data_IF_056015494726
#
_entry.id   IF_056015494726
#
_cell.length_a   1.000
_cell.length_b   1.000
_cell.length_c   1.000
_cell.angle_alpha   90.00
_cell.angle_beta   90.00
_cell.angle_gamma   90.00
#
_symmetry.space_group_name_H-M   'P 1'
#
loop_
_entity.id
_entity.type
_entity.pdbx_description
1 polymer ?
#
# COMPACT_ATOMS: atom_id res chain seq x y z
N UNK A 1 25.76 -71.29 40.30
CA UNK A 1 25.65 -70.12 40.76
C UNK A 1 26.16 -68.73 39.59
N UNK A 2 25.09 -68.41 38.51
CA UNK A 2 25.03 -67.54 37.10
C UNK A 2 24.90 -66.37 37.85
N UNK A 3 26.11 -65.47 37.06
CA UNK A 3 26.39 -64.12 37.48
C UNK A 3 25.75 -63.56 36.62
N UNK A 4 24.64 -62.55 36.88
CA UNK A 4 23.77 -61.30 36.16
C UNK A 4 24.98 -60.01 35.64
N UNK A 5 25.18 -60.24 34.59
CA UNK A 5 25.52 -59.03 33.91
C UNK A 5 24.31 -58.01 33.38
N UNK A 6 24.69 -56.76 33.80
CA UNK A 6 23.68 -55.67 34.08
C UNK A 6 24.88 -54.95 32.62
N UNK A 7 23.44 -55.38 31.45
CA UNK A 7 23.83 -54.31 30.62
C UNK A 7 23.21 -52.80 30.41
N UNK A 8 23.66 -51.60 31.03
CA UNK A 8 23.11 -50.33 30.82
C UNK A 8 23.62 -50.10 29.63
N UNK A 9 22.02 -50.24 29.11
CA UNK A 9 22.07 -49.19 27.95
C UNK A 9 21.89 -47.61 27.98
N UNK A 10 22.62 -46.58 27.65
CA UNK A 10 22.78 -45.85 27.61
C UNK A 10 21.64 -45.37 26.31
N UNK A 11 20.53 -44.81 26.56
CA UNK A 11 20.18 -44.08 25.36
C UNK A 11 20.59 -42.57 25.59
N UNK A 12 21.20 -42.28 24.67
CA UNK A 12 21.50 -41.10 24.10
C UNK A 12 20.45 -40.40 23.74
N UNK A 13 19.76 -38.82 23.59
CA UNK A 13 18.80 -38.15 23.27
C UNK A 13 19.22 -38.47 21.68
N UNK A 14 18.87 -39.24 21.10
CA UNK A 14 18.35 -38.53 19.57
C UNK A 14 18.15 -36.89 19.27
N UNK A 15 18.93 -36.11 19.18
CA UNK A 15 18.72 -34.80 18.55
C UNK A 15 17.82 -34.58 17.19
N UNK A 16 16.89 -34.93 16.92
CA UNK A 16 15.94 -34.72 15.95
C UNK A 16 16.46 -33.49 15.35
N UNK A 17 16.89 -33.97 13.76
CA UNK A 17 17.37 -32.68 13.07
C UNK A 17 15.68 -32.41 12.72
N UNK A 18 15.79 -31.13 13.17
CA UNK A 18 14.57 -29.87 12.59
C UNK A 18 14.99 -30.32 11.04
N UNK A 19 13.64 -30.34 10.38
CA UNK A 19 14.09 -30.50 9.10
C UNK A 19 14.23 -28.38 8.60
N UNK A 20 15.06 -28.22 7.92
CA UNK A 20 15.16 -27.23 7.37
C UNK A 20 14.06 -26.79 7.11
N UNK A 21 13.37 -25.49 7.04
CA UNK A 21 12.62 -24.86 5.57
C UNK A 21 12.71 -25.59 4.03
N UNK A 22 11.88 -26.18 3.71
CA UNK A 22 12.45 -26.34 2.28
C UNK A 22 12.77 -25.11 1.56
N UNK A 23 13.74 -25.62 1.07
CA UNK A 23 14.87 -23.64 0.58
C UNK A 23 14.21 -23.67 -1.23
N UNK A 24 13.13 -23.90 -1.65
CA UNK A 24 12.76 -23.99 -2.69
C UNK A 24 11.80 -22.45 -2.78
N UNK A 25 11.61 -22.04 -4.10
CA UNK A 25 11.22 -20.33 -3.92
C UNK A 25 9.91 -20.53 -4.05
N UNK A 26 9.36 -19.99 -3.83
CA UNK A 26 7.67 -20.15 -3.10
C UNK A 26 7.11 -18.61 -4.24
N UNK A 27 6.37 -18.99 -4.98
CA UNK A 27 5.82 -17.50 -5.93
C UNK A 27 5.03 -17.12 -5.42
N UNK A 28 4.74 -15.67 -4.93
CA UNK A 28 3.88 -15.00 -4.47
C UNK A 28 3.25 -13.98 -5.39
N UNK A 29 1.71 -13.67 -5.78
CA UNK A 29 0.95 -12.15 -6.23
C UNK A 29 0.57 -11.18 -5.44
N UNK A 30 1.70 -10.12 -5.87
CA UNK A 30 1.07 -9.04 -5.02
C UNK A 30 0.60 -8.23 -5.87
N UNK A 31 -0.62 -7.47 -5.06
CA UNK A 31 -1.09 -6.34 -6.19
C UNK A 31 -0.26 -5.47 -6.11
N UNK A 32 -0.15 -4.28 -7.29
CA UNK A 32 0.71 -2.98 -6.81
C UNK A 32 0.15 -1.36 -6.30
N UNK A 33 -1.08 -1.77 -5.90
CA UNK A 33 -1.73 -0.27 -5.49
C UNK A 33 -1.70 -0.09 -4.37
N UNK A 34 -0.92 1.23 -4.34
CA UNK A 34 -0.81 1.71 -3.12
C UNK A 34 0.79 0.93 -2.07
N UNK A 35 1.51 0.23 -3.38
CA UNK A 35 2.63 -0.74 -2.52
C UNK A 35 2.32 -1.88 -3.08
N UNK A 36 3.43 -2.83 -2.82
CA UNK A 36 3.43 -4.09 -3.03
C UNK A 36 2.59 -5.27 -1.67
N UNK A 37 1.39 -5.56 -2.17
CA UNK A 37 0.65 -6.31 -0.81
C UNK A 37 0.22 -7.66 -1.34
N UNK A 38 0.03 -8.55 -0.45
CA UNK A 38 -1.28 -9.32 -0.58
C UNK A 38 -1.89 -10.09 0.93
N UNK A 39 -3.06 -10.42 0.83
CA UNK A 39 -3.87 -10.91 1.91
C UNK A 39 -3.85 -12.51 2.02
N UNK A 40 -4.53 -12.84 3.07
CA UNK A 40 -4.82 -14.52 2.87
C UNK A 40 -6.17 -14.39 2.99
N UNK A 41 -6.82 -13.25 2.81
CA UNK A 41 -8.55 -12.76 2.76
C UNK A 41 -8.38 -11.02 3.25
N UNK A 42 -10.02 -11.01 2.73
CA UNK A 42 -10.49 -9.51 2.95
C UNK A 42 -11.94 -9.58 3.16
N UNK A 43 -12.25 -8.63 3.96
CA UNK A 43 -13.47 -8.91 4.18
C UNK A 43 -14.35 -7.88 2.81
N UNK A 44 -15.74 -8.19 2.78
CA UNK A 44 -16.00 -7.88 0.64
C UNK A 44 -15.01 -7.75 -0.10
N UNK A 45 -14.19 -8.75 -0.25
CA UNK A 45 -13.46 -9.25 -1.22
C UNK A 45 -13.95 -8.83 -2.45
N UNK A 46 -13.77 -7.75 -3.69
CA UNK A 46 -14.13 -7.45 -4.83
C UNK A 46 -13.65 -8.73 -6.00
N UNK A 47 -13.91 -8.88 -7.07
CA UNK A 47 -13.42 -9.80 -8.26
C UNK A 47 -11.86 -8.64 -8.54
N UNK A 48 -11.26 -9.94 -8.63
CA UNK A 48 -9.70 -9.35 -9.19
C UNK A 48 -9.81 -8.06 -9.71
N UNK A 49 -10.38 -8.18 -11.02
CA UNK A 49 -10.42 -7.56 -12.17
C UNK A 49 -11.13 -5.96 -11.81
N UNK A 50 -11.72 -5.83 -11.21
CA UNK A 50 -12.15 -4.69 -10.44
C UNK A 50 -11.83 -3.95 -8.66
N UNK A 51 -12.17 -2.69 -9.53
CA UNK A 51 -11.47 -1.79 -7.90
C UNK A 51 -10.72 -2.46 -6.53
N UNK A 52 -9.88 -1.99 -5.86
CA UNK A 52 -9.90 -1.90 -5.01
C UNK A 52 -10.84 -2.42 -3.64
N UNK A 53 -10.99 -3.55 -2.80
CA UNK A 53 -12.17 -3.42 -1.78
C UNK A 53 -12.27 -2.79 -0.61
N UNK A 54 -13.30 -2.10 0.13
CA UNK A 54 -13.19 -1.31 0.75
C UNK A 54 -12.59 -1.75 2.45
N UNK A 55 -12.12 -3.09 2.33
CA UNK A 55 -11.01 -3.43 3.50
C UNK A 55 -10.04 -4.29 3.20
N UNK A 56 -9.54 -4.15 1.87
CA UNK A 56 -8.10 -4.65 1.36
C UNK A 56 -6.75 -4.54 2.14
N UNK A 57 -6.17 -5.11 1.42
CA UNK A 57 -4.60 -4.65 2.54
C UNK A 57 -4.06 -3.59 2.04
N UNK A 58 -4.21 -2.93 1.13
CA UNK A 58 -3.66 -1.47 0.19
C UNK A 58 -4.05 -0.71 1.50
N UNK A 59 -4.60 -0.58 2.71
CA UNK A 59 -4.79 0.08 3.73
C UNK A 59 -4.43 0.10 4.50
N UNK A 60 -3.35 -0.98 4.62
CA UNK A 60 -2.45 -0.48 5.27
C UNK A 60 -1.42 -0.17 5.34
N UNK A 61 -1.08 0.74 4.36
CA UNK A 61 -0.09 1.45 3.54
C UNK A 61 -0.73 2.98 2.83
N UNK A 62 -1.75 3.11 3.17
CA UNK A 62 -2.21 4.68 2.76
C UNK A 62 -2.53 5.81 3.65
N UNK A 63 -1.94 5.67 4.79
CA UNK A 63 -1.65 6.60 5.92
C UNK A 63 -2.55 7.27 6.52
N UNK A 64 -3.80 6.63 6.51
CA UNK A 64 -5.26 6.66 7.21
C UNK A 64 -5.44 5.51 8.18
N UNK A 65 -5.61 6.32 9.56
CA UNK A 65 -5.63 5.50 10.65
C UNK A 65 -7.56 5.30 10.66
N UNK A 66 -8.36 6.15 9.49
CA UNK A 66 -9.87 5.74 9.29
C UNK A 66 -9.99 4.75 7.93
N UNK A 67 -9.21 3.87 7.91
CA UNK A 67 -9.29 2.66 6.77
C UNK A 67 -8.49 1.36 7.78
N UNK A 68 -9.28 0.94 7.09
CA UNK A 68 -8.31 -0.55 7.85
C UNK A 68 -8.57 -1.81 6.45
N UNK A 69 -7.19 -2.83 7.14
CA UNK A 69 -7.58 -4.26 6.45
C UNK A 69 -8.50 -5.01 7.94
N UNK A 70 -9.58 -5.55 7.25
CA UNK A 70 -10.09 -6.05 7.89
C UNK A 70 -10.51 -7.94 6.91
N UNK A 71 -9.98 -8.77 7.82
CA UNK A 71 -10.04 -10.70 7.38
C UNK A 71 -11.41 -10.22 7.10
N UNK A 72 -11.31 -11.99 6.05
CA UNK A 72 -12.79 -11.90 5.78
C UNK A 72 -13.37 -13.54 5.70
N UNK A 73 -12.60 -13.83 6.92
CA UNK A 73 -13.12 -15.38 7.01
C UNK A 73 -14.33 -15.27 8.01
N UNK A 74 -15.40 -16.09 8.40
CA UNK A 74 -16.22 -16.39 9.94
C UNK A 74 -15.07 -16.43 10.27
N UNK A 75 -15.49 -15.82 11.52
CA UNK A 75 -14.81 -15.81 13.01
C UNK A 75 -13.59 -14.63 13.57
N UNK A 76 -12.99 -15.07 14.09
CA UNK A 76 -11.73 -13.72 14.55
C UNK A 76 -9.99 -13.74 13.76
N UNK A 77 -10.69 -14.46 12.75
CA UNK A 77 -9.32 -14.52 11.86
C UNK A 77 -8.02 -15.17 12.17
N UNK A 78 -7.70 -16.16 12.91
CA UNK A 78 -7.08 -16.50 13.76
C UNK A 78 -5.70 -17.25 12.70
N UNK A 79 -4.66 -17.34 12.37
CA UNK A 79 -3.89 -17.79 11.52
C UNK A 79 -4.22 -16.55 9.87
N UNK A 80 -4.95 -15.91 9.83
CA UNK A 80 -5.13 -14.62 8.66
C UNK A 80 -4.20 -14.00 8.61
N UNK A 81 -3.29 -13.65 7.13
CA UNK A 81 -2.12 -13.05 7.24
C UNK A 81 -1.50 -12.12 6.10
N UNK A 82 -1.19 -11.16 6.06
CA UNK A 82 -0.85 -10.15 5.15
C UNK A 82 0.79 -10.27 4.92
N UNK A 83 1.14 -10.07 3.31
CA UNK A 83 2.63 -9.78 2.91
C UNK A 83 2.72 -8.22 2.36
N UNK A 84 3.65 -7.74 2.64
CA UNK A 84 3.64 -6.45 2.41
C UNK A 84 5.61 -6.36 2.13
N UNK A 85 5.87 -5.90 0.49
CA UNK A 85 7.11 -5.75 0.06
C UNK A 85 7.37 -4.09 1.07
N UNK A 86 8.66 -4.50 2.09
CA UNK A 86 8.85 -3.26 2.70
C UNK A 86 10.16 -2.46 2.63
N UNK A 87 10.58 -2.59 0.49
CA UNK A 87 11.92 -2.10 0.13
C UNK A 87 13.04 -3.02 0.15
N UNK A 88 14.18 -2.34 -0.14
CA UNK A 88 15.06 -3.11 -0.17
C UNK A 88 16.33 -2.82 0.66
N UNK A 89 15.92 -2.07 1.71
CA UNK A 89 17.13 -1.62 2.35
C UNK A 89 16.33 -2.74 4.02
N UNK A 90 17.05 -3.16 4.68
CA UNK A 90 17.10 -4.03 6.00
C UNK A 90 15.90 -3.10 6.76
N UNK A 91 14.55 -3.86 7.23
CA UNK A 91 13.87 -3.86 7.84
C UNK A 91 14.28 -3.42 9.39
N UNK A 92 14.89 -2.83 10.05
CA UNK A 92 15.21 -2.60 11.59
C UNK A 92 14.25 -2.47 12.36
N UNK A 93 12.66 -2.02 12.11
CA UNK A 93 11.73 -1.85 12.63
C UNK A 93 10.36 -1.83 11.86
N UNK A 94 9.75 -2.43 12.55
CA UNK A 94 7.82 -2.58 12.09
C UNK A 94 7.38 -1.39 13.06
N UNK A 95 6.19 -0.63 12.34
CA UNK A 95 5.41 0.29 13.20
C UNK A 95 4.19 -0.24 13.01
N UNK A 96 2.99 -0.42 13.28
CA UNK A 96 2.04 -1.13 13.31
C UNK A 96 0.87 -0.14 14.04
N UNK A 97 -0.59 0.67 13.23
CA UNK A 97 -1.56 0.82 14.34
C UNK A 97 -2.58 -0.34 14.32
N UNK A 98 -2.50 -0.58 15.54
CA UNK A 98 -3.52 -2.32 15.71
C UNK A 98 -5.47 -1.41 15.78
N UNK A 99 -5.99 -2.32 15.16
CA UNK A 99 -7.22 -2.13 15.04
C UNK A 99 -7.74 -1.69 14.10
N UNK A 100 -8.91 -0.87 13.79
CA UNK A 100 -9.96 0.12 13.14
C UNK A 100 -9.88 1.02 13.86
N UNK A 101 -8.96 2.00 13.38
CA UNK A 101 -9.04 2.98 14.24
C UNK A 101 -9.71 4.60 13.80
N UNK A 102 -10.22 3.99 13.00
CA UNK A 102 -11.78 5.21 12.51
C UNK A 102 -12.48 5.94 13.35
N UNK A 103 -13.10 5.75 14.59
CA UNK A 103 -12.67 6.39 15.73
C UNK A 103 -13.57 5.25 17.06
N UNK A 104 -12.98 5.82 18.21
CA UNK A 104 -13.06 4.92 19.81
C UNK A 104 -13.86 3.71 19.39
N UNK A 105 -15.08 3.90 19.11
CA UNK A 105 -16.15 3.14 19.18
C UNK A 105 -15.92 1.87 18.15
N UNK A 106 -15.73 2.17 16.70
CA UNK A 106 -15.34 1.29 15.76
C UNK A 106 -13.86 0.11 16.15
N UNK A 107 -12.90 1.23 16.86
CA UNK A 107 -11.85 0.47 17.73
C UNK A 107 -12.39 -0.79 18.32
N UNK A 108 -13.23 -0.12 19.38
CA UNK A 108 -13.56 -1.24 20.47
C UNK A 108 -14.38 -2.54 20.21
N UNK A 109 -14.97 -2.10 19.08
CA UNK A 109 -16.43 -2.61 18.37
C UNK A 109 -15.77 -4.10 17.58
N UNK A 110 -14.61 -4.04 16.68
CA UNK A 110 -13.74 -4.88 15.93
C UNK A 110 -12.89 -5.67 16.95
N UNK A 111 -12.18 -6.64 16.77
CA UNK A 111 -11.33 -7.90 17.01
C UNK A 111 -9.85 -6.80 16.78
N UNK A 112 -8.91 -6.85 17.56
CA UNK A 112 -7.45 -6.16 17.21
C UNK A 112 -6.66 -7.36 17.57
N UNK A 113 -5.72 -7.07 17.20
CA UNK A 113 -4.77 -7.89 17.27
C UNK A 113 -3.93 -7.88 18.57
N UNK A 114 -3.81 -9.33 19.32
CA UNK A 114 -3.16 -9.33 20.65
C UNK A 114 -1.41 -9.50 20.78
N UNK A 115 -1.03 -10.61 19.59
CA UNK A 115 -0.01 -11.01 18.86
C UNK A 115 0.37 -11.69 17.68
N UNK A 116 0.93 -10.93 16.59
CA UNK A 116 1.58 -11.25 15.09
C UNK A 116 2.53 -11.91 15.58
N UNK A 117 2.85 -12.82 14.21
CA UNK A 117 3.89 -13.59 14.15
C UNK A 117 4.38 -12.87 12.90
N UNK A 118 5.81 -12.80 13.05
CA UNK A 118 6.39 -12.33 11.97
C UNK A 118 7.64 -13.01 11.31
N UNK A 119 7.49 -13.28 9.53
CA UNK A 119 8.30 -13.68 8.98
C UNK A 119 8.96 -12.86 8.11
N UNK A 120 10.13 -12.77 8.12
CA UNK A 120 11.16 -11.94 7.01
C UNK A 120 11.38 -12.82 5.88
N UNK A 121 11.10 -12.49 4.41
CA UNK A 121 11.26 -12.98 3.24
C UNK A 121 12.21 -12.06 2.47
N UNK A 122 13.44 -13.23 1.66
CA UNK A 122 14.18 -11.94 0.38
C UNK A 122 13.44 -12.45 -0.54
N UNK A 123 12.34 -11.39 -0.83
CA UNK A 123 11.77 -11.03 -2.46
C UNK A 123 12.58 -11.03 -3.46
N UNK A 124 12.64 -11.40 -4.80
CA UNK A 124 12.95 -11.22 -5.87
C UNK A 124 11.82 -11.07 -7.20
N UNK A 125 12.36 -10.10 -8.22
CA UNK A 125 11.13 -10.09 -9.16
C UNK A 125 12.13 -10.27 -10.57
N UNK A 126 11.73 -10.52 -11.67
CA UNK A 126 11.79 -10.48 -13.01
C UNK A 126 11.16 -9.53 -12.88
N UNK A 127 12.03 -8.37 -13.63
CA UNK A 127 11.30 -6.65 -14.62
C UNK A 127 10.13 -7.54 -15.56
N UNK A 128 8.84 -6.80 -15.45
CA UNK A 128 8.20 -6.54 -16.21
C UNK A 128 7.47 -8.00 -16.36
N UNK A 129 7.41 -9.24 -15.17
CA UNK A 129 7.20 -10.15 -14.91
C UNK A 129 5.76 -10.05 -14.10
N UNK A 130 4.63 -9.25 -14.72
CA UNK A 130 3.45 -8.82 -13.99
C UNK A 130 2.17 -9.95 -14.53
N UNK A 131 1.32 -9.66 -14.01
CA UNK A 131 -0.18 -10.20 -14.54
C UNK A 131 -0.88 -8.50 -14.89
N UNK A 132 -1.97 -8.88 -15.25
CA UNK A 132 -3.15 -7.51 -15.60
C UNK A 132 -2.89 -6.79 -14.25
N UNK A 133 -2.93 -7.18 -13.19
CA UNK A 133 -3.26 -6.77 -11.78
C UNK A 133 -2.28 -7.08 -10.44
N UNK A 134 -1.44 -7.63 -10.96
CA UNK A 134 -0.12 -8.59 -9.75
C UNK A 134 0.88 -8.60 -10.08
N UNK A 135 2.15 -8.37 -9.54
CA UNK A 135 3.51 -8.43 -9.34
C UNK A 135 3.70 -9.61 -8.95
N UNK A 136 4.35 -10.57 -9.98
CA UNK A 136 5.04 -11.76 -9.23
C UNK A 136 6.43 -11.52 -8.76
N UNK A 137 6.38 -12.24 -7.43
CA UNK A 137 7.49 -12.32 -6.45
C UNK A 137 8.28 -13.39 -6.40
N UNK A 138 8.94 -14.52 -6.25
CA UNK A 138 9.48 -14.83 -5.83
C UNK A 138 10.39 -15.17 -4.80
N UNK A 139 10.05 -15.20 -3.41
CA UNK A 139 10.59 -15.35 -2.01
C UNK A 139 11.09 -16.64 -1.42
N UNK A 140 12.04 -16.54 -0.79
CA UNK A 140 12.51 -16.93 -0.07
C UNK A 140 12.72 -17.04 1.68
N UNK A 141 12.09 -18.04 2.63
CA UNK A 141 11.61 -17.36 4.02
C UNK A 141 13.13 -17.30 4.71
N UNK A 142 13.14 -16.02 5.38
CA UNK A 142 14.16 -15.96 6.25
C UNK A 142 14.29 -17.27 7.40
N UNK A 143 15.69 -17.97 7.60
CA UNK A 143 14.98 -19.35 8.81
C UNK A 143 14.12 -18.80 9.98
N UNK A 144 14.56 -17.60 10.59
CA UNK A 144 14.13 -17.37 11.87
C UNK A 144 12.70 -16.44 11.96
N UNK A 145 11.97 -16.94 12.78
CA UNK A 145 10.51 -16.67 12.80
C UNK A 145 10.57 -15.57 14.18
N UNK A 146 9.59 -14.59 14.18
CA UNK A 146 9.63 -14.07 15.58
C UNK A 146 7.84 -13.70 15.94
N UNK A 147 7.72 -13.62 17.63
CA UNK A 147 6.29 -13.32 17.83
C UNK A 147 6.44 -11.69 18.90
N UNK A 148 5.67 -10.91 18.22
CA UNK A 148 5.49 -9.56 18.88
C UNK A 148 4.11 -9.53 19.06
N UNK A 149 3.74 -9.23 20.77
CA UNK A 149 2.18 -8.87 21.52
C UNK A 149 2.84 -7.08 21.18
N UNK A 150 1.07 -6.79 20.84
CA UNK A 150 0.42 -5.51 20.36
C UNK A 150 0.11 -5.19 21.83
N UNK A 151 0.00 -3.98 22.20
CA UNK A 151 -0.73 -4.02 23.16
C UNK A 151 -2.33 -3.38 22.60
N UNK A 152 -3.21 -3.24 23.71
CA UNK A 152 -4.67 -2.69 23.27
C UNK A 152 -4.72 -1.35 23.52
N UNK A 153 -4.52 -0.66 22.69
CA UNK A 153 -4.15 1.10 22.41
C UNK A 153 -4.60 1.18 21.09
N UNK A 154 -5.18 2.64 20.66
CA UNK A 154 -4.91 3.44 19.41
C UNK A 154 -3.66 4.12 19.32
N UNK A 155 -3.62 4.80 18.34
CA UNK A 155 -2.48 4.88 17.73
C UNK A 155 -1.14 4.10 17.51
N UNK A 156 0.30 4.53 16.90
CA UNK A 156 1.03 3.39 15.87
C UNK A 156 1.99 2.59 17.53
N UNK A 157 1.92 1.82 17.62
CA UNK A 157 2.69 1.04 18.27
C UNK A 157 4.41 0.88 17.24
N UNK A 158 5.75 1.10 18.04
CA UNK A 158 6.59 0.58 17.10
C UNK A 158 7.50 -0.52 17.70
N UNK A 159 8.10 -1.06 17.38
CA UNK A 159 8.75 -3.12 17.31
C UNK A 159 9.85 -2.75 16.73
N UNK A 160 11.05 -3.16 17.60
CA UNK A 160 12.82 -3.84 16.58
C UNK A 160 12.35 -5.16 16.13
N UNK A 161 12.59 -5.33 14.92
CA UNK A 161 12.32 -6.73 14.39
C UNK A 161 13.38 -7.08 14.78
N UNK A 162 13.52 -8.31 15.25
CA UNK A 162 14.59 -9.09 15.92
C UNK A 162 15.06 -9.84 15.03
N UNK A 163 15.27 -9.56 13.57
CA UNK A 163 16.32 -10.09 13.13
C UNK A 163 17.88 -9.33 12.45
N UNK A 164 19.02 -10.18 12.64
CA UNK A 164 20.08 -9.84 12.42
C UNK A 164 20.70 -9.62 11.22
N UNK A 165 20.72 -7.65 10.87
CA UNK A 165 21.36 -7.31 9.83
C UNK A 165 22.20 -8.33 9.14
N UNK A 166 23.41 -8.82 9.59
CA UNK A 166 24.64 -9.00 9.02
C UNK A 166 23.84 -10.85 8.57
N UNK A 167 23.21 -11.20 9.30
CA UNK A 167 22.76 -12.65 8.42
C UNK A 167 22.00 -12.10 7.50
N UNK A 168 21.29 -11.20 7.75
CA UNK A 168 20.12 -10.93 6.82
C UNK A 168 20.80 -10.46 5.17
N UNK A 169 22.09 -9.78 5.80
CA UNK A 169 22.53 -9.46 4.16
C UNK A 169 23.35 -10.50 3.66
N UNK A 170 23.71 -11.62 4.75
CA UNK A 170 24.52 -13.09 3.58
C UNK A 170 23.13 -13.64 3.17
N UNK A 171 22.37 -13.98 3.78
CA UNK A 171 20.81 -14.48 3.29
C UNK A 171 20.70 -14.10 1.82
N UNK A 172 20.59 -12.80 1.84
CA UNK A 172 19.97 -12.07 0.87
C UNK A 172 20.82 -12.18 -0.47
N UNK A 173 22.07 -12.25 0.01
CA UNK A 173 23.49 -12.55 -1.13
C UNK A 173 23.46 -14.15 -1.91
N UNK A 174 23.06 -14.91 -0.83
CA UNK A 174 22.78 -16.19 -1.46
C UNK A 174 21.63 -16.63 -1.82
N UNK A 175 20.59 -15.89 -1.29
CA UNK A 175 19.36 -16.26 -2.26
C UNK A 175 19.53 -15.55 -4.01
N UNK A 176 20.22 -14.55 -3.58
CA UNK A 176 20.82 -13.76 -4.95
C UNK A 176 21.43 -13.86 -6.37
N UNK A 177 22.37 -14.78 -5.75
CA UNK A 177 23.47 -15.86 -6.46
C UNK A 177 22.61 -17.31 -7.36
N UNK A 178 21.60 -17.45 -5.94
CA UNK A 178 21.02 -18.69 -7.00
C UNK A 178 19.91 -18.40 -7.46
N UNK A 179 19.11 -17.02 -7.39
CA UNK A 179 18.35 -16.69 -8.24
C UNK A 179 18.73 -16.40 -9.71
N UNK A 180 19.89 -15.57 -9.95
CA UNK A 180 20.27 -15.56 -10.93
C UNK A 180 20.79 -16.53 -11.76
N UNK A 181 20.93 -17.99 -10.57
CA UNK A 181 21.33 -19.22 -11.44
C UNK A 181 20.19 -19.87 -12.03
N UNK A 182 19.52 -20.20 -11.10
CA UNK A 182 18.05 -20.71 -11.50
C UNK A 182 16.92 -19.80 -12.77
N UNK A 183 17.23 -18.71 -12.66
CA UNK A 183 16.05 -17.88 -13.34
C UNK A 183 16.48 -17.23 -14.77
N UNK A 184 17.77 -18.02 -14.64
CA UNK A 184 18.94 -17.24 -16.24
C UNK A 184 18.36 -17.38 -17.51
N UNK A 185 18.14 -18.19 -17.90
CA UNK A 185 16.75 -18.56 -19.47
C UNK A 185 15.88 -17.08 -19.22
N UNK A 186 14.91 -17.05 -18.15
CA UNK A 186 13.82 -16.13 -17.95
C UNK A 186 14.62 -14.49 -17.95
N UNK A 187 15.38 -14.05 -17.07
CA UNK A 187 16.52 -12.88 -17.29
C UNK A 187 16.90 -12.51 -18.56
N UNK A 188 17.65 -13.86 -19.23
CA UNK A 188 17.95 -13.59 -20.66
C UNK A 188 16.58 -13.03 -21.60
N UNK A 189 15.52 -13.64 -21.47
CA UNK A 189 14.56 -13.61 -22.35
C UNK A 189 13.70 -12.22 -21.99
N UNK A 190 14.09 -11.78 -21.05
CA UNK A 190 13.82 -10.57 -20.80
C UNK A 190 14.80 -9.55 -21.39
N UNK A 191 16.03 -9.95 -20.96
CA UNK A 191 17.35 -9.23 -21.81
C UNK A 191 17.40 -8.68 -23.24
N UNK A 192 17.27 -9.52 -23.99
CA UNK A 192 16.09 -9.54 -25.37
C UNK A 192 15.59 -8.53 -26.14
N UNK A 193 14.31 -7.88 -24.96
CA UNK A 193 13.73 -7.00 -24.77
C UNK A 193 13.67 -5.67 -24.59
N UNK A 194 15.45 -5.64 -23.33
CA UNK A 194 15.69 -4.43 -22.77
C UNK A 194 16.38 -3.33 -24.04
N UNK A 195 16.36 -2.51 -24.12
CA UNK A 195 17.44 -1.44 -24.65
C UNK A 195 18.93 -1.30 -24.03
N UNK A 196 18.99 -1.48 -22.70
CA UNK A 196 20.52 -1.92 -22.65
C UNK A 196 21.04 -2.78 -22.76
N UNK A 197 19.90 -4.29 -23.34
CA UNK A 197 20.73 -6.02 -23.11
C UNK A 197 21.10 -6.37 -21.98
N UNK A 198 20.40 -5.57 -20.79
CA UNK A 198 21.41 -5.83 -19.26
C UNK A 198 19.94 -5.77 -18.44
N UNK A 199 19.40 -6.99 -17.34
CA UNK A 199 18.38 -6.97 -16.78
C UNK A 199 19.06 -7.56 -15.33
N UNK A 200 18.54 -6.71 -14.56
CA UNK A 200 19.18 -7.38 -13.13
C UNK A 200 17.65 -7.25 -11.84
N UNK A 201 17.19 -8.44 -11.52
CA UNK A 201 16.42 -8.84 -10.70
C UNK A 201 16.10 -7.91 -10.03
N UNK A 202 14.92 -7.25 -9.50
CA UNK A 202 14.66 -6.35 -8.32
C UNK A 202 14.49 -7.03 -7.26
N UNK A 203 14.79 -6.71 -6.07
CA UNK A 203 15.20 -7.10 -4.83
C UNK A 203 14.18 -6.19 -3.97
N UNK A 204 13.33 -6.88 -3.49
CA UNK A 204 12.89 -6.24 -1.80
C UNK A 204 12.83 -7.17 -0.72
N UNK A 205 12.81 -6.70 0.47
CA UNK A 205 12.19 -7.46 1.81
C UNK A 205 10.65 -7.32 1.75
N UNK A 206 10.22 -8.97 2.13
CA UNK A 206 8.73 -9.13 1.90
C UNK A 206 8.76 -9.65 3.71
N UNK A 207 7.75 -8.74 4.69
CA UNK A 207 7.47 -8.85 5.57
C UNK A 207 6.19 -9.49 5.78
N UNK A 208 5.84 -10.72 6.45
CA UNK A 208 4.19 -11.60 6.33
C UNK A 208 4.07 -11.33 7.99
N UNK A 209 2.82 -10.65 8.51
CA UNK A 209 2.34 -10.79 9.42
C UNK A 209 1.43 -11.70 9.50
N UNK A 210 0.91 -12.70 10.52
CA UNK A 210 -0.08 -13.27 11.15
C UNK A 210 -0.49 -13.18 12.16
N UNK A 211 -1.67 -13.19 11.66
CA UNK A 211 -2.50 -13.52 13.22
C UNK A 211 -2.82 -14.47 14.03
N UNK A 212 -1.98 -14.31 15.85
CA UNK A 212 -1.81 -15.52 16.34
C UNK A 212 -2.80 -15.31 17.43
N UNK A 213 -3.33 -14.19 17.85
CA UNK A 213 -4.13 -13.96 19.13
C UNK A 213 -4.79 -12.55 19.09
N UNK A 214 -5.73 -12.41 19.52
CA UNK A 214 -6.71 -11.34 19.48
C UNK A 214 -7.62 -10.63 20.71
N UNK A 215 -7.57 -9.13 20.99
CA UNK A 215 -8.64 -8.95 22.10
C UNK A 215 -9.96 -8.70 21.15
N UNK A 216 -10.62 -9.50 21.71
CA UNK A 216 -12.42 -9.85 21.48
C UNK A 216 -12.47 -8.23 21.71
N UNK A 217 -13.46 -7.94 19.81
CA UNK A 217 -14.44 -6.58 20.12
C UNK A 217 -16.20 -7.04 20.76
N UNK A 218 -16.44 -5.68 20.48
CA UNK A 218 -17.72 -5.57 21.40
C UNK A 218 -18.80 -5.93 20.76
N UNK A 219 -18.51 -5.86 19.38
CA UNK A 219 -19.59 -6.05 18.26
C UNK A 219 -19.33 -7.57 17.22
N UNK A 220 -18.50 -7.19 16.87
CA UNK A 220 -17.82 -7.67 15.45
C UNK A 220 -16.92 -8.69 15.87
N UNK A 221 -16.95 -9.71 15.26
CA UNK A 221 -15.38 -10.90 15.21
C UNK A 221 -14.51 -10.78 14.11
N UNK A 222 -14.47 -9.80 12.96
CA UNK A 222 -13.66 -9.36 12.22
C UNK A 222 -12.46 -8.78 12.79
N UNK A 223 -11.19 -8.85 12.46
CA UNK A 223 -10.15 -8.59 13.11
C UNK A 223 -9.26 -7.43 11.97
N UNK A 224 -9.16 -6.65 12.52
CA UNK A 224 -8.49 -5.25 11.54
C UNK A 224 -6.98 -4.76 12.15
N UNK A 225 -6.45 -4.31 10.99
CA UNK A 225 -5.58 -3.39 11.48
C UNK A 225 -5.45 -2.25 10.51
N UNK A 226 -4.86 -1.23 10.84
CA UNK A 226 -5.47 -0.13 10.34
C UNK A 226 -4.16 0.41 8.98
N UNK A 227 -2.73 -0.06 9.91
CA UNK A 227 -1.72 0.55 9.47
C UNK A 227 -0.35 -0.42 9.82
N UNK A 228 0.36 -0.81 8.20
CA UNK A 228 1.99 -1.08 8.99
C UNK A 228 3.15 -0.53 7.85
N UNK A 229 4.04 0.12 8.60
CA UNK A 229 5.52 0.31 7.72
C UNK A 229 6.55 -0.16 8.23
N UNK A 230 7.62 0.25 7.79
CA UNK A 230 9.20 0.45 8.19
C UNK A 230 9.75 1.93 8.35
N UNK A 231 10.83 1.23 8.87
CA UNK A 231 12.08 2.77 9.23
C UNK A 231 12.26 3.16 7.63
N UNK A 232 12.56 2.12 6.29
CA UNK A 232 12.76 2.87 4.93
C UNK A 232 11.35 3.74 4.36
N UNK A 233 10.39 3.06 4.70
CA UNK A 233 8.86 4.02 4.61
C UNK A 233 9.34 5.25 5.30
N UNK A 234 9.23 5.08 6.60
CA UNK A 234 9.89 6.09 7.58
C UNK A 234 10.38 7.45 7.65
N UNK A 235 12.09 7.01 6.75
CA UNK A 235 12.89 7.64 6.03
C UNK A 235 12.96 7.92 4.90
N UNK A 236 12.31 7.28 3.77
CA UNK A 236 11.67 8.14 2.85
C UNK A 236 10.21 8.55 2.93
N UNK A 237 9.43 8.90 4.02
CA UNK A 237 8.95 9.58 4.77
C UNK A 237 7.30 9.15 5.00
N UNK A 238 7.24 7.92 6.36
CA UNK A 238 5.68 7.78 6.25
C UNK A 238 4.99 6.79 4.82
N UNK A 239 4.10 5.71 5.37
CA UNK A 239 2.96 6.11 4.29
C UNK A 239 2.41 7.06 3.90
N UNK A 240 2.73 8.25 2.33
CA UNK A 240 3.30 9.35 2.46
C UNK A 240 1.52 9.98 2.39
N UNK A 241 1.90 10.45 3.82
CA UNK A 241 1.87 12.38 3.86
C UNK A 241 2.19 12.76 2.87
N UNK A 242 1.85 13.37 2.21
CA UNK A 242 2.31 14.36 1.13
C UNK A 242 2.83 15.36 1.94
N UNK A 243 4.42 15.09 2.51
CA UNK A 243 4.69 16.19 3.36
C UNK A 243 4.67 17.20 2.67
N UNK A 244 5.72 17.54 1.34
CA UNK A 244 6.02 18.57 0.30
C UNK A 244 5.82 17.90 -0.76
N UNK A 245 4.70 18.79 -0.89
CA UNK A 245 4.01 19.25 -2.61
C UNK A 245 5.08 20.11 -3.49
N UNK A 246 5.80 19.71 -4.10
CA UNK A 246 6.45 20.96 -4.81
C UNK A 246 6.31 21.51 -5.98
N UNK A 247 5.25 20.45 -6.62
CA UNK A 247 4.45 20.56 -7.81
C UNK A 247 2.78 19.84 -8.48
N UNK A 248 2.16 20.44 -8.69
CA UNK A 248 0.82 19.94 -9.56
C UNK A 248 1.27 20.21 -10.44
N UNK A 249 1.22 19.16 -11.84
CA UNK A 249 1.20 19.56 -13.04
C UNK A 249 0.50 18.71 -13.83
N UNK A 250 0.21 18.97 -15.56
CA UNK A 250 0.02 18.23 -16.56
C UNK A 250 1.35 17.48 -17.03
N UNK A 251 0.43 16.02 -17.63
CA UNK A 251 1.25 15.39 -18.25
C UNK A 251 1.45 15.86 -19.81
N UNK A 252 2.42 16.09 -20.36
CA UNK A 252 2.86 16.54 -22.04
C UNK A 252 1.55 15.80 -22.89
N UNK A 253 1.22 14.77 -22.96
CA UNK A 253 0.20 14.00 -23.69
C UNK A 253 -1.32 14.39 -22.91
N UNK A 254 -1.67 15.37 -21.62
CA UNK A 254 -2.80 15.26 -21.51
C UNK A 254 -3.73 13.97 -20.63
N UNK A 255 -2.67 12.66 -20.82
CA UNK A 255 -2.52 11.79 -19.99
C UNK A 255 -3.59 11.85 -18.15
N UNK A 256 -2.53 12.17 -17.53
CA UNK A 256 -1.81 12.61 -15.99
C UNK A 256 -2.06 13.65 -15.68
N UNK A 257 -2.46 14.22 -14.45
CA UNK A 257 -2.39 15.34 -13.52
C UNK A 257 -1.53 14.53 -12.88
N UNK A 258 0.28 14.89 -12.32
CA UNK A 258 0.68 14.53 -11.51
C UNK A 258 1.10 15.56 -10.17
N UNK A 259 1.22 14.89 -9.04
CA UNK A 259 1.68 15.92 -7.90
C UNK A 259 3.41 15.13 -7.65
N UNK A 260 4.43 16.17 -8.09
CA UNK A 260 5.31 16.15 -7.93
C UNK A 260 5.89 16.18 -6.13
N UNK A 261 6.21 15.29 -5.51
CA UNK A 261 6.50 15.21 -3.90
C UNK A 261 8.04 15.36 -3.33
N UNK A 262 8.63 15.09 -2.40
CA UNK A 262 9.86 14.55 -1.97
C UNK A 262 10.19 13.27 -2.73
N UNK A 263 9.19 12.45 -3.32
CA UNK A 263 9.99 11.32 -4.09
C UNK A 263 10.16 11.25 -4.77
N UNK A 264 10.66 9.92 -5.27
CA UNK A 264 11.64 9.89 -6.93
C UNK A 264 11.04 9.94 -7.51
N UNK A 265 9.25 9.19 -8.06
CA UNK A 265 8.47 9.23 -8.81
C UNK A 265 7.64 10.28 -8.43
N UNK A 266 6.96 11.07 -9.48
CA UNK A 266 5.13 11.77 -9.08
C UNK A 266 4.44 10.76 -8.79
N UNK A 267 3.61 11.33 -8.30
CA UNK A 267 2.77 10.14 -7.53
C UNK A 267 1.22 10.96 -8.74
N UNK A 268 0.16 10.14 -9.14
CA UNK A 268 -1.08 10.91 -10.04
C UNK A 268 -2.00 11.12 -9.15
N UNK A 269 -2.41 12.66 -9.43
CA UNK A 269 -3.92 12.91 -9.28
C UNK A 269 -5.28 12.97 -9.45
N UNK A 270 -5.25 12.58 -11.11
CA UNK A 270 -5.97 12.35 -11.72
C UNK A 270 -5.24 11.86 -12.84
N UNK A 271 -6.03 10.17 -13.30
CA UNK A 271 -5.59 9.48 -14.47
C UNK A 271 -6.96 9.65 -15.29
N UNK A 272 -6.80 10.43 -16.41
CA UNK A 272 -7.90 10.43 -17.55
C UNK A 272 -8.75 8.83 -18.21
N UNK A 273 -7.74 8.35 -17.93
CA UNK A 273 -8.22 6.68 -18.73
C UNK A 273 -9.08 6.15 -17.85
N UNK A 274 -8.95 6.13 -16.26
CA UNK A 274 -9.67 5.89 -15.13
C UNK A 274 -10.95 6.77 -15.30
N UNK A 275 -10.94 7.81 -15.02
CA UNK A 275 -11.94 8.42 -15.64
C UNK A 275 -12.94 8.31 -16.46
N UNK A 276 -12.78 8.34 -17.65
CA UNK A 276 -13.03 8.34 -18.80
C UNK A 276 -13.71 6.89 -18.67
N UNK A 277 -13.15 5.84 -17.98
CA UNK A 277 -13.91 4.72 -17.97
C UNK A 277 -14.85 4.57 -16.74
N UNK A 278 -14.83 5.55 -15.39
CA UNK A 278 -15.94 5.61 -14.70
C UNK A 278 -17.03 6.52 -15.01
N UNK A 279 -16.81 7.02 -16.35
CA UNK A 279 -17.73 8.08 -16.60
C UNK A 279 -18.84 6.94 -17.78
N UNK A 280 -18.13 6.36 -17.78
CA UNK A 280 -19.34 5.51 -19.14
C UNK A 280 -19.42 5.83 -20.33
N UNK A 281 -18.81 7.00 -20.66
CA UNK A 281 -18.42 7.61 -22.02
C UNK A 281 -18.62 6.82 -23.19
N UNK A 282 -19.39 7.12 -24.08
CA UNK A 282 -19.87 6.30 -25.39
C UNK A 282 -18.73 6.31 -26.03
N UNK A 283 -18.09 5.59 -27.01
CA UNK A 283 -17.04 4.77 -28.18
C UNK A 283 -16.23 6.36 -28.84
N UNK A 284 -17.51 7.34 -29.32
CA UNK A 284 -17.27 8.68 -29.99
C UNK A 284 -17.10 9.55 -29.20
N UNK A 285 -17.09 9.74 -27.91
CA UNK A 285 -16.82 10.73 -26.83
C UNK A 285 -15.48 10.84 -26.26
N UNK A 286 -14.77 11.79 -26.40
CA UNK A 286 -13.35 11.67 -25.89
C UNK A 286 -13.53 12.47 -24.63
N UNK A 287 -12.79 12.28 -23.12
CA UNK A 287 -11.91 13.08 -22.39
C UNK A 287 -10.83 13.41 -22.20
N UNK A 288 -11.02 14.90 -22.21
CA UNK A 288 -9.78 15.71 -21.92
C UNK A 288 -9.70 16.28 -20.38
N UNK A 289 -8.30 16.22 -19.78
CA UNK A 289 -8.20 17.06 -18.66
C UNK A 289 -7.20 18.51 -19.04
N UNK A 290 -7.55 19.17 -17.87
CA UNK A 290 -6.91 20.10 -18.01
C UNK A 290 -6.90 20.65 -16.67
N UNK A 291 -5.40 20.81 -16.31
CA UNK A 291 -5.48 21.64 -14.38
C UNK A 291 -5.06 22.84 -15.08
N UNK A 292 -5.81 24.15 -14.05
CA UNK A 292 -6.52 25.27 -14.53
C UNK A 292 -6.06 26.35 -13.36
N UNK A 293 -5.80 25.53 -12.13
CA UNK A 293 -5.25 26.50 -11.12
C UNK A 293 -4.65 25.55 -9.83
N UNK A 294 -4.17 26.26 -9.55
CA UNK A 294 -3.32 25.26 -7.95
C UNK A 294 -2.95 26.76 -7.43
N UNK A 295 -3.23 26.08 -6.27
CA UNK A 295 -3.53 27.22 -4.50
C UNK A 295 -2.39 27.68 -4.14
N UNK A 296 -1.71 28.89 -3.76
CA UNK A 296 -0.10 29.01 -4.02
C UNK A 296 0.66 28.33 -2.67
N UNK A 297 -0.16 27.58 -1.95
CA UNK A 297 0.07 26.60 -1.00
C UNK A 297 0.23 24.87 -1.23
N UNK A 298 -0.09 25.02 -2.74
CA UNK A 298 -0.44 23.82 -3.58
C UNK A 298 -1.30 22.66 -2.72
N UNK A 299 -2.17 23.10 -1.93
CA UNK A 299 -2.14 21.74 -1.13
C UNK A 299 -4.38 21.66 -1.77
N UNK A 300 -3.94 22.69 -2.82
CA UNK A 300 -5.10 22.82 -3.44
C UNK A 300 -5.12 22.96 -5.43
N UNK A 301 -5.86 22.37 -6.06
CA UNK A 301 -6.01 22.09 -7.47
C UNK A 301 -7.29 22.08 -7.72
N UNK A 302 -7.14 22.73 -9.38
CA UNK A 302 -8.56 22.65 -9.61
C UNK A 302 -8.41 21.99 -11.13
N UNK A 303 -8.88 21.05 -11.44
CA UNK A 303 -8.96 20.40 -12.63
C UNK A 303 -10.22 20.39 -13.70
N UNK A 304 -10.08 20.58 -14.69
CA UNK A 304 -11.07 20.59 -15.58
C UNK A 304 -11.39 19.34 -16.52
N UNK A 305 -12.53 18.86 -16.75
CA UNK A 305 -13.02 17.78 -17.41
C UNK A 305 -13.76 18.12 -18.36
N UNK A 306 -13.26 17.78 -19.63
CA UNK A 306 -13.88 18.52 -20.82
C UNK A 306 -13.87 17.20 -21.85
N UNK A 307 -15.48 17.10 -21.68
CA UNK A 307 -15.77 15.47 -22.42
C UNK A 307 -16.35 16.76 -24.24
N UNK A 308 -15.48 16.01 -25.00
CA UNK A 308 -16.23 16.26 -26.79
C UNK A 308 -16.23 15.24 -27.88
N UNK A 309 -16.82 15.25 -28.42
CA UNK A 309 -17.09 14.37 -29.59
C UNK A 309 -16.44 14.78 -30.72
N UNK A 310 -15.83 14.04 -31.61
CA UNK A 310 -14.97 14.88 -33.26
C UNK A 310 -15.79 15.46 -34.13
N UNK A 311 -17.00 15.05 -33.78
CA UNK A 311 -17.76 15.92 -34.65
C UNK A 311 -19.17 17.41 -34.41
N UNK A 312 -18.89 17.15 -33.15
CA UNK A 312 -19.76 18.63 -32.52
C UNK A 312 -18.30 19.54 -31.76
N UNK A 313 -18.74 21.02 -32.27
CA UNK A 313 -18.07 22.08 -31.70
C UNK A 313 -18.62 22.07 -30.16
N UNK A 314 -19.25 21.63 -29.19
CA UNK A 314 -19.65 21.84 -27.66
C UNK A 314 -18.91 20.84 -27.03
N UNK A 315 -18.32 21.28 -26.52
CA UNK A 315 -17.30 20.81 -24.85
C UNK A 315 -18.26 20.89 -23.96
N UNK A 316 -18.57 19.69 -23.08
CA UNK A 316 -18.87 19.97 -21.82
C UNK A 316 -17.84 20.01 -20.76
N UNK A 317 -18.24 20.89 -20.07
CA UNK A 317 -16.64 21.18 -18.95
C UNK A 317 -16.82 20.90 -17.31
N UNK A 318 -16.56 20.50 -16.74
CA UNK A 318 -16.55 20.44 -15.66
C UNK A 318 -15.80 20.58 -15.10
N UNK A 319 -15.61 21.69 -13.87
CA UNK A 319 -14.32 21.82 -13.06
C UNK A 319 -14.72 20.91 -11.74
N UNK A 320 -13.47 20.60 -11.56
CA UNK A 320 -13.39 19.94 -9.99
C UNK A 320 -12.31 20.27 -9.73
N UNK A 321 -12.53 20.71 -7.76
CA UNK A 321 -11.54 20.55 -6.95
C UNK A 321 -10.97 19.52 -5.90
N UNK A 322 -9.49 19.76 -6.52
CA UNK A 322 -9.09 18.55 -5.52
C UNK A 322 -8.16 18.93 -4.61
N UNK A 323 -8.38 18.39 -3.02
CA UNK A 323 -7.45 18.19 -1.72
C UNK A 323 -6.22 17.49 -2.36
N UNK A 324 -5.15 18.40 -2.92
CA UNK A 324 -3.95 17.37 -3.20
C UNK A 324 -2.94 16.83 -1.94
N UNK A 325 -3.02 16.63 -1.41
CA UNK A 325 -2.58 16.43 0.30
C UNK A 325 -3.03 14.78 0.43
N UNK A 326 -4.31 15.00 0.05
CA UNK A 326 -4.95 13.39 0.73
C UNK A 326 -5.68 12.56 -0.99
N UNK A 327 -5.34 13.35 -2.33
CA UNK A 327 -5.32 12.60 -3.85
C UNK A 327 -6.85 12.75 -4.13
N UNK A 328 -7.75 13.52 -3.34
CA UNK A 328 -9.54 13.26 -3.98
C UNK A 328 -9.73 15.06 -3.64
N UNK A 329 -10.74 14.43 -4.50
CA UNK A 329 -11.55 15.49 -4.99
C UNK A 329 -12.66 15.68 -3.99
N UNK A 330 -13.04 17.03 -3.93
CA UNK A 330 -14.05 17.56 -2.95
C UNK A 330 -15.66 17.87 -3.60
N UNK A 331 -16.52 17.10 -2.98
CA UNK A 331 -17.81 17.54 -3.96
C UNK A 331 -18.65 18.51 -3.93
N UNK A 332 -19.41 19.30 -4.43
CA UNK A 332 -19.74 20.31 -4.84
C UNK A 332 -20.32 20.90 -3.82
N UNK A 333 -21.41 20.65 -2.96
CA UNK A 333 -22.29 20.71 -1.76
C UNK A 333 -21.36 21.29 -0.81
N UNK A 334 -19.83 20.81 -0.64
CA UNK A 334 -19.48 21.32 0.47
C UNK A 334 -18.63 22.86 0.14
N UNK A 335 -19.10 23.32 -0.95
CA UNK A 335 -18.32 24.96 -1.48
C UNK A 335 -19.69 25.22 -2.04
N UNK A 336 -20.62 24.76 -2.21
CA UNK A 336 -22.41 25.49 -2.41
C UNK A 336 -22.72 25.65 -3.94
N UNK A 337 -21.90 24.48 -4.73
CA UNK A 337 -22.88 24.01 -5.48
C UNK A 337 -22.05 24.56 -6.86
N UNK A 338 -21.20 25.02 -7.28
CA UNK A 338 -20.98 26.49 -7.99
C UNK A 338 -21.23 25.88 -9.24
N UNK A 339 -21.48 26.86 -10.27
CA UNK A 339 -21.81 26.76 -11.59
C UNK A 339 -20.59 26.63 -12.35
N UNK A 340 -19.28 27.53 -12.04
CA UNK A 340 -18.07 27.60 -11.92
C UNK A 340 -17.11 28.06 -10.95
N UNK A 341 -16.08 27.29 -11.22
CA UNK A 341 -14.42 27.45 -10.46
C UNK A 341 -13.88 28.33 -10.99
N UNK A 342 -13.11 29.41 -10.66
CA UNK A 342 -12.51 30.69 -11.14
C UNK A 342 -10.64 30.66 -10.74
N UNK A 343 -10.79 29.65 -9.66
CA UNK A 343 -9.27 29.22 -9.42
C UNK A 343 -9.39 29.92 -7.55
N UNK A 344 -8.07 30.23 -7.35
CA UNK A 344 -7.32 30.65 -5.67
C UNK A 344 -6.98 31.83 -5.56
N UNK A 345 -7.39 32.92 -4.81
CA UNK A 345 -6.87 33.84 -4.03
C UNK A 345 -6.33 33.68 -2.66
N UNK A 346 -5.38 34.57 -2.69
CA UNK A 346 -4.53 34.54 -1.27
C UNK A 346 -4.94 35.78 -0.45
N UNK A 347 -5.77 35.52 0.50
CA UNK A 347 -6.18 37.08 1.46
C UNK A 347 -5.70 36.80 2.63
N UNK A 348 -4.84 37.84 3.52
CA UNK A 348 -4.51 37.63 4.55
C UNK A 348 -4.11 36.62 5.18
N UNK A 349 -3.14 35.70 4.59
CA UNK A 349 -2.62 34.56 4.86
C UNK A 349 -3.54 33.30 4.86
N UNK A 350 -4.64 33.50 4.23
CA UNK A 350 -5.93 32.37 3.79
C UNK A 350 -5.92 32.20 2.14
N UNK A 351 -6.30 30.83 1.84
CA UNK A 351 -6.52 30.60 0.36
C UNK A 351 -7.91 30.33 0.53
N UNK A 352 -8.36 30.98 -0.49
CA UNK A 352 -10.05 30.96 -0.85
C UNK A 352 -10.05 30.85 -2.16
N UNK A 353 -10.98 29.36 -2.80
CA UNK A 353 -11.52 29.70 -3.56
C UNK A 353 -12.72 30.09 -4.28
N UNK A 354 -12.60 30.48 -5.63
CA UNK A 354 -13.22 31.68 -6.03
C UNK A 354 -14.16 31.06 -6.83
N UNK A 355 -15.76 31.45 -6.67
CA UNK A 355 -16.75 30.69 -7.64
C UNK A 355 -17.81 31.60 -7.92
N UNK A 356 -18.73 31.32 -9.00
CA UNK A 356 -20.12 32.16 -9.31
C UNK A 356 -20.74 32.45 -7.96
N UNK A 357 -20.64 31.59 -6.73
CA UNK A 357 -21.50 31.57 -5.68
C UNK A 357 -20.53 32.71 -4.68
N UNK A 358 -19.20 33.33 -4.82
CA UNK A 358 -18.86 33.34 -4.07
C UNK A 358 -17.25 33.21 -3.51
N UNK A 359 -17.10 34.03 -2.68
CA UNK A 359 -15.28 33.03 -2.18
C UNK A 359 -16.42 32.28 -0.79
N UNK A 360 -14.85 30.73 -0.51
CA UNK A 360 -14.82 29.70 0.00
C UNK A 360 -13.84 30.03 1.21
N UNK A 361 -13.17 30.05 1.99
CA UNK A 361 -12.13 29.99 2.89
C UNK A 361 -12.05 28.53 3.01
N UNK A 362 -10.30 28.39 2.33
CA UNK A 362 -10.38 26.58 1.96
C UNK A 362 -9.63 26.04 3.53
N UNK A 363 -9.24 26.72 3.97
CA UNK A 363 -8.62 26.32 5.69
C UNK A 363 -9.57 25.74 6.72
N UNK A 364 -11.28 26.53 6.57
CA UNK A 364 -12.35 26.23 7.50
C UNK A 364 -13.23 25.13 6.50
N UNK A 365 -12.71 24.80 4.66
CA UNK A 365 -13.16 23.98 4.13
C UNK A 365 -12.70 21.96 4.82
N UNK A 366 -11.56 22.75 4.74
CA UNK A 366 -10.33 21.17 5.20
C UNK A 366 -10.53 21.19 6.72
N UNK A 367 -10.97 21.85 7.42
CA UNK A 367 -11.49 21.23 8.80
C UNK A 367 -13.02 20.59 8.90
N UNK A 368 -13.63 21.19 8.20
CA UNK A 368 -15.09 20.54 7.84
C UNK A 368 -14.93 19.49 8.03
N UNK A 369 -14.16 18.91 6.34
CA UNK A 369 -14.19 17.29 5.77
C UNK A 369 -13.28 16.95 6.76
N UNK A 370 -12.61 17.11 7.50
CA UNK A 370 -11.62 16.04 8.53
C UNK A 370 -10.73 15.69 7.29
N UNK A 371 -10.22 16.99 6.40
CA UNK A 371 -9.11 16.58 5.19
C UNK A 371 -7.55 17.09 5.99
#
# INVERSE_FOLDING_TARGET
MTLFLRLSLVLLPMVSCTAQPDMAWEKLHLRSVMGLHACSSELEAPDPFDAPGPYGAHHLLDGDLSTAWSEGVEGPGLGEYVYLAVGNVFPEKLHIANGYQKSPGVYEANNRVKTIHVRLYAGFMIPGEVTEVETVVRVRPFPQNHVIPLADQTGVQEFNLPFRKEKAAAFVKECRGDFLSEFASELETVAAFSPSGEVEPEFNWIVQLEIKEIYPGSRWDDTCLSEVWTEEEEQAGKPLKINEIREVYASDDGNFIYVKTNLPEPVILVDRSVEETGMGLPEEQHLALALMDVSPDREWAQVDFMVGQEAEARVEETSRLYYVPALRWVEPEAYGNPMGLYGFEEKDGKTFLITDKGETDLNLLREQLNL
#
